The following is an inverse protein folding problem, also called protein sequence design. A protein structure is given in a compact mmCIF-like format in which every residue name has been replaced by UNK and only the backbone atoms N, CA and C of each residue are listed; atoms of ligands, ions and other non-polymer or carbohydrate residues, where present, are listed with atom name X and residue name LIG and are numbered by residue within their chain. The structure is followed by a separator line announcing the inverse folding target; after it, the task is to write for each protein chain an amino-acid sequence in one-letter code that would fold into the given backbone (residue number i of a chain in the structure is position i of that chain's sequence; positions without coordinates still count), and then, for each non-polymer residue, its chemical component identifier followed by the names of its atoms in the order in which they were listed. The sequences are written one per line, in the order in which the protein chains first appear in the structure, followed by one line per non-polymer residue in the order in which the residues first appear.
data_IF_788209683002
#
_entry.id   IF_788209683002
#
_cell.length_a   1.000
_cell.length_b   1.000
_cell.length_c   1.000
_cell.angle_alpha   90.00
_cell.angle_beta   90.00
_cell.angle_gamma   90.00
#
_symmetry.space_group_name_H-M   'P 1'
#
loop_
_entity.id
_entity.type
_entity.pdbx_description
1 polymer ?
#
# COMPACT_ATOMS: atom_id res chain seq x y z
N UNK A 1 -17.13 15.47 16.02
CA UNK A 1 -18.36 15.68 14.96
C UNK A 1 -18.56 14.13 14.44
N UNK A 2 -17.79 13.03 14.91
CA UNK A 2 -17.67 11.73 14.21
C UNK A 2 -18.37 11.10 15.53
N UNK A 3 -17.32 11.57 16.77
CA UNK A 3 -18.02 10.76 18.01
C UNK A 3 -19.22 11.35 18.16
N UNK A 4 -20.12 12.55 17.96
CA UNK A 4 -21.45 12.55 17.98
C UNK A 4 -21.93 12.30 17.25
N UNK A 5 -22.18 11.85 16.15
CA UNK A 5 -22.94 11.49 14.72
C UNK A 5 -23.91 10.55 15.19
N UNK A 6 -23.63 9.73 15.98
CA UNK A 6 -24.49 8.42 16.49
C UNK A 6 -25.51 8.98 17.91
N UNK A 7 -25.32 10.62 18.08
CA UNK A 7 -25.89 11.02 19.64
C UNK A 7 -27.35 11.42 19.35
N UNK A 8 -27.58 12.00 17.82
CA UNK A 8 -28.83 12.29 17.30
C UNK A 8 -28.77 12.67 16.23
N UNK A 9 -30.22 12.26 15.32
CA UNK A 9 -30.30 12.31 14.35
C UNK A 9 -29.58 13.44 13.42
N UNK A 10 -29.71 15.12 13.70
CA UNK A 10 -29.30 15.74 13.28
C UNK A 10 -27.81 15.88 13.37
N UNK A 11 -26.99 15.95 14.47
CA UNK A 11 -25.63 15.60 14.28
C UNK A 11 -25.45 14.61 12.70
N UNK A 12 -26.38 13.61 12.54
CA UNK A 12 -26.10 12.61 11.29
C UNK A 12 -26.26 13.73 10.41
N UNK A 13 -27.08 14.32 9.97
CA UNK A 13 -27.37 14.69 9.02
C UNK A 13 -25.98 15.73 8.37
N UNK A 14 -25.65 16.82 9.59
CA UNK A 14 -24.97 17.49 9.49
C UNK A 14 -23.31 16.97 9.13
N UNK A 15 -23.00 15.52 9.84
CA UNK A 15 -22.01 15.13 8.86
C UNK A 15 -22.12 14.38 7.43
N UNK A 16 -23.18 14.43 7.75
CA UNK A 16 -23.48 13.34 5.74
C UNK A 16 -23.17 14.88 5.19
N UNK A 17 -24.24 15.94 5.36
CA UNK A 17 -23.69 17.51 4.65
C UNK A 17 -22.86 17.94 3.97
N UNK A 18 -21.79 17.91 5.55
CA UNK A 18 -19.99 18.08 5.90
C UNK A 18 -19.42 17.30 4.61
N UNK A 19 -19.60 15.89 4.53
CA UNK A 19 -18.90 14.57 3.73
C UNK A 19 -19.54 15.36 2.18
N UNK A 20 -20.80 14.72 1.84
CA UNK A 20 -20.99 15.63 0.27
C UNK A 20 -20.39 16.56 -0.02
N UNK A 21 -20.10 17.72 1.04
CA UNK A 21 -19.57 19.61 0.72
C UNK A 21 -18.51 19.08 0.40
N UNK A 22 -17.54 18.29 1.33
CA UNK A 22 -16.57 18.32 1.33
C UNK A 22 -15.72 17.52 -0.48
N UNK A 23 -16.68 16.84 -0.87
CA UNK A 23 -16.71 15.80 -2.23
C UNK A 23 -16.86 16.68 -3.50
N UNK A 24 -18.21 17.20 -3.02
CA UNK A 24 -18.45 18.55 -4.48
C UNK A 24 -16.92 19.15 -4.02
N UNK A 25 -17.10 20.05 -3.61
CA UNK A 25 -15.91 20.93 -3.43
C UNK A 25 -14.44 20.72 -3.94
N UNK A 26 -13.97 19.49 -3.25
CA UNK A 26 -12.73 18.80 -3.22
C UNK A 26 -12.48 17.69 -4.60
N UNK A 27 -13.86 17.34 -4.98
CA UNK A 27 -13.53 16.67 -5.92
C UNK A 27 -14.04 17.23 -7.15
N UNK A 28 -15.41 16.88 -6.95
CA UNK A 28 -16.53 17.47 -8.45
C UNK A 28 -15.92 18.66 -8.88
N UNK A 29 -15.67 20.07 -8.54
CA UNK A 29 -15.77 21.31 -8.76
C UNK A 29 -14.41 21.53 -9.15
N UNK A 30 -13.40 20.85 -7.99
CA UNK A 30 -11.89 20.88 -8.36
C UNK A 30 -11.49 20.12 -9.54
N UNK A 31 -11.85 18.79 -9.99
CA UNK A 31 -11.62 18.16 -11.48
C UNK A 31 -12.04 18.99 -12.60
N UNK A 32 -12.66 19.46 -12.28
CA UNK A 32 -13.68 20.48 -13.57
C UNK A 32 -12.33 21.47 -13.86
N UNK A 33 -11.85 22.08 -13.02
CA UNK A 33 -10.46 23.21 -13.22
C UNK A 33 -9.54 22.65 -13.80
N UNK A 34 -9.17 21.13 -14.41
CA UNK A 34 -8.38 20.52 -14.39
C UNK A 34 -8.44 19.85 -15.77
N UNK A 35 -9.60 20.13 -16.07
CA UNK A 35 -10.11 19.49 -17.52
C UNK A 35 -9.17 20.29 -18.48
N UNK A 36 -8.53 19.26 -19.89
CA UNK A 36 -7.82 20.02 -20.75
C UNK A 36 -8.93 20.22 -21.73
N UNK A 37 -8.51 21.18 -22.93
CA UNK A 37 -9.31 21.22 -24.25
C UNK A 37 -9.69 20.16 -24.85
N UNK A 38 -8.87 18.63 -24.87
CA UNK A 38 -8.58 17.65 -25.06
C UNK A 38 -10.05 16.83 -24.49
N UNK A 39 -10.93 17.60 -23.27
CA UNK A 39 -11.39 16.64 -22.64
C UNK A 39 -11.25 15.48 -21.30
N UNK A 40 -9.71 16.26 -21.04
CA UNK A 40 -8.70 15.11 -19.96
C UNK A 40 -8.70 15.81 -19.24
N UNK A 41 -8.94 15.23 -17.77
CA UNK A 41 -8.24 15.18 -16.83
C UNK A 41 -6.56 15.23 -16.77
N UNK A 42 -5.64 16.59 -16.35
CA UNK A 42 -4.55 16.69 -16.11
C UNK A 42 -3.81 16.68 -14.93
N UNK A 43 -3.72 15.74 -14.30
CA UNK A 43 -2.42 15.99 -13.25
C UNK A 43 -1.18 16.23 -12.78
N UNK A 44 -0.11 16.98 -11.84
CA UNK A 44 0.76 17.05 -11.54
C UNK A 44 1.34 15.80 -11.08
N UNK A 45 2.37 15.19 -11.40
CA UNK A 45 3.16 14.37 -10.29
C UNK A 45 4.32 14.63 -9.97
N UNK A 46 4.72 14.88 -8.61
CA UNK A 46 6.04 15.21 -7.61
C UNK A 46 6.69 14.60 -7.00
N UNK A 47 7.80 14.67 -6.86
CA UNK A 47 8.64 14.06 -6.34
C UNK A 47 8.70 14.16 -4.40
N UNK A 48 8.55 12.91 -3.35
CA UNK A 48 8.66 13.39 -2.28
C UNK A 48 9.65 12.37 -1.51
N UNK A 49 9.87 13.01 -0.44
CA UNK A 49 11.20 12.59 0.47
C UNK A 49 11.52 11.52 0.57
N UNK A 50 10.34 10.05 -0.03
CA UNK A 50 10.75 8.74 0.48
C UNK A 50 10.87 8.17 -1.37
N UNK A 51 10.99 9.11 -2.49
CA UNK A 51 11.14 8.71 -3.85
C UNK A 51 9.78 8.49 -4.03
N UNK A 52 8.35 8.29 -3.34
CA UNK A 52 7.17 8.02 -4.18
C UNK A 52 6.86 9.36 -4.61
N UNK A 53 6.49 9.29 -5.77
CA UNK A 53 5.53 10.30 -6.49
C UNK A 53 4.37 10.38 -5.76
N UNK A 54 4.17 11.92 -5.85
CA UNK A 54 2.88 11.97 -5.08
C UNK A 54 2.18 12.96 -6.21
N UNK A 55 1.03 13.09 -5.99
CA UNK A 55 -0.29 13.93 -7.22
C UNK A 55 -1.23 14.61 -6.87
N UNK A 56 -1.14 15.98 -7.65
CA UNK A 56 -1.60 17.03 -6.95
C UNK A 56 -1.67 17.73 -8.62
N UNK A 57 -3.01 18.76 -8.18
CA UNK A 57 -3.57 19.78 -8.83
C UNK A 57 -4.42 19.08 -10.19
N UNK A 58 -5.49 17.88 -10.04
CA UNK A 58 -6.03 17.43 -9.15
C UNK A 58 -5.07 16.67 -8.08
N UNK A 59 -5.01 15.91 -7.35
CA UNK A 59 -4.87 14.97 -6.24
C UNK A 59 -5.67 13.15 -6.96
N UNK A 60 -4.87 12.79 -7.71
CA UNK A 60 -5.53 11.25 -8.21
C UNK A 60 -5.55 10.28 -7.45
N UNK A 61 -4.27 10.52 -6.46
CA UNK A 61 -4.20 9.48 -5.77
C UNK A 61 -5.40 9.24 -4.42
N UNK A 62 -5.88 10.23 -4.12
CA UNK A 62 -7.24 10.42 -3.16
C UNK A 62 -8.01 10.11 -3.52
N UNK A 63 -8.49 9.50 -4.46
CA UNK A 63 -10.27 9.38 -5.12
C UNK A 63 -10.87 8.79 -3.94
N UNK A 64 -11.97 9.36 -3.57
CA UNK A 64 -13.08 9.07 -2.83
C UNK A 64 -12.87 7.34 -3.00
N UNK A 65 -13.09 6.77 -1.97
CA UNK A 65 -13.55 5.31 -1.72
C UNK A 65 -15.08 5.04 -1.48
N UNK A 66 -15.72 4.52 -2.56
CA UNK A 66 -17.28 4.66 -2.24
C UNK A 66 -17.50 3.41 -0.68
N UNK A 67 -16.68 2.25 -1.00
CA UNK A 67 -17.27 1.39 -0.18
C UNK A 67 -16.81 1.89 1.32
N UNK A 68 -15.89 2.49 1.70
CA UNK A 68 -15.13 2.75 3.22
C UNK A 68 -15.69 4.27 3.49
N UNK A 69 -16.29 4.62 2.59
CA UNK A 69 -17.04 5.97 2.85
C UNK A 69 -17.97 5.85 2.96
N UNK A 70 -19.00 4.73 2.67
CA UNK A 70 -20.49 4.68 2.25
C UNK A 70 -21.24 5.61 1.33
N UNK A 71 -20.60 6.17 0.14
CA UNK A 71 -21.04 6.65 -0.89
C UNK A 71 -21.64 6.13 -2.12
N UNK A 72 -23.09 6.74 -1.72
CA UNK A 72 -23.98 6.68 -3.09
C UNK A 72 -23.70 6.34 -4.17
N UNK A 73 -22.60 6.87 -4.32
CA UNK A 73 -22.27 6.90 -5.92
C UNK A 73 -20.72 6.81 -6.10
N UNK A 74 -20.03 5.74 -6.59
CA UNK A 74 -18.65 5.28 -7.31
C UNK A 74 -18.21 6.39 -7.80
N UNK A 75 -17.87 7.92 -7.82
CA UNK A 75 -16.84 8.74 -8.23
C UNK A 75 -16.26 7.89 -9.22
N UNK A 76 -15.05 7.23 -8.80
CA UNK A 76 -14.00 6.39 -9.96
C UNK A 76 -14.62 6.27 -11.19
N UNK A 77 -16.07 6.11 -11.45
CA UNK A 77 -16.24 5.50 -12.75
C UNK A 77 -16.81 6.52 -13.40
N UNK A 78 -16.45 7.69 -13.14
CA UNK A 78 -16.59 8.99 -14.16
C UNK A 78 -15.07 9.01 -15.29
N UNK A 79 -14.52 8.13 -14.82
CA UNK A 79 -12.88 8.40 -15.47
C UNK A 79 -12.84 7.26 -16.35
N UNK A 80 -13.45 7.47 -17.33
CA UNK A 80 -13.25 6.42 -18.32
C UNK A 80 -12.34 6.21 -19.64
N UNK A 81 -12.39 5.39 -20.43
CA UNK A 81 -11.30 5.38 -21.57
C UNK A 81 -12.03 6.23 -23.08
N UNK A 82 -11.15 6.44 -23.58
CA UNK A 82 -11.74 6.95 -25.01
C UNK A 82 -12.59 5.88 -25.63
N UNK A 83 -13.51 6.31 -26.69
CA UNK A 83 -14.41 5.27 -27.29
C UNK A 83 -13.15 4.07 -28.03
N UNK A 84 -13.85 3.24 -28.18
CA UNK A 84 -12.99 1.97 -28.86
C UNK A 84 -11.79 0.87 -27.48
N UNK A 85 -11.61 2.42 -26.62
CA UNK A 85 -10.37 1.97 -25.98
C UNK A 85 -10.91 1.19 -24.47
N UNK A 86 -9.91 0.45 -23.53
CA UNK A 86 -9.85 -0.16 -22.08
C UNK A 86 -8.97 0.87 -21.30
N UNK A 87 -9.43 0.55 -19.94
CA UNK A 87 -8.17 0.02 -18.95
C UNK A 87 -7.85 -0.87 -18.50
N UNK A 88 -6.26 -0.74 -18.78
CA UNK A 88 -5.65 -2.34 -17.75
C UNK A 88 -4.55 -1.43 -16.89
N UNK A 89 -4.98 -2.46 -15.83
CA UNK A 89 -4.66 -2.03 -14.26
C UNK A 89 -3.74 -2.79 -14.02
N UNK A 90 -2.50 -3.09 -13.43
CA UNK A 90 -1.90 -3.70 -12.51
C UNK A 90 -1.24 -3.24 -11.47
N UNK A 91 -1.24 -3.84 -10.55
CA UNK A 91 -1.24 -3.18 -9.07
C UNK A 91 -0.19 -4.24 -8.27
N UNK A 92 0.30 -4.25 -7.47
CA UNK A 92 1.67 -4.94 -6.88
C UNK A 92 1.36 -6.02 -6.11
N UNK A 93 0.91 -7.30 -6.22
CA UNK A 93 0.12 -7.73 -4.33
C UNK A 93 1.09 -7.81 -3.17
N UNK A 94 0.95 -6.85 -2.20
CA UNK A 94 1.35 -6.89 -1.06
C UNK A 94 3.10 -6.27 -0.82
N UNK A 95 3.37 -5.39 -2.00
CA UNK A 95 4.52 -4.78 -2.26
C UNK A 95 5.47 -5.08 -1.34
N UNK A 96 4.78 -3.77 -0.26
CA UNK A 96 5.58 -3.48 1.00
C UNK A 96 5.98 -4.64 2.17
N UNK A 97 5.38 -5.40 2.50
CA UNK A 97 5.63 -6.79 2.65
C UNK A 97 6.56 -7.73 2.36
N UNK A 98 6.71 -7.68 0.95
CA UNK A 98 8.18 -8.37 -0.04
C UNK A 98 9.29 -7.84 0.44
N UNK A 99 9.06 -6.64 0.25
CA UNK A 99 10.51 -5.31 0.33
C UNK A 99 10.89 -5.44 2.20
N UNK A 100 9.31 -5.73 2.77
CA UNK A 100 10.49 -5.80 4.29
C UNK A 100 11.36 -7.27 4.48
N UNK A 101 10.18 -8.17 4.36
CA UNK A 101 11.01 -9.54 3.63
C UNK A 101 12.40 -9.30 3.47
N UNK A 102 12.76 -8.59 2.15
CA UNK A 102 13.79 -8.35 1.69
C UNK A 102 14.70 -7.39 2.57
N UNK A 103 14.12 -6.27 3.06
CA UNK A 103 14.92 -5.22 4.00
C UNK A 103 15.19 -5.93 5.44
N UNK A 104 14.37 -6.52 5.61
CA UNK A 104 15.18 -7.70 6.93
C UNK A 104 15.67 -8.33 7.03
N UNK A 105 15.91 -9.53 5.83
CA UNK A 105 16.84 -10.55 5.45
C UNK A 105 15.88 -11.71 6.36
N UNK A 106 14.84 -11.57 7.27
CA UNK A 106 13.92 -12.28 7.75
C UNK A 106 13.39 -13.76 6.64
N UNK A 107 13.92 -15.01 7.37
CA UNK A 107 14.03 -15.94 7.00
C UNK A 107 12.43 -16.88 7.40
N UNK A 108 11.69 -16.43 7.93
CA UNK A 108 10.76 -16.87 8.33
C UNK A 108 9.40 -16.38 6.81
N UNK A 109 9.62 -14.73 6.72
CA UNK A 109 8.67 -14.14 5.95
C UNK A 109 9.23 -14.57 4.74
N UNK A 110 10.57 -14.73 4.47
CA UNK A 110 11.33 -15.03 2.63
C UNK A 110 10.57 -16.10 2.35
N UNK A 111 10.35 -17.27 3.71
CA UNK A 111 10.39 -18.72 3.38
C UNK A 111 8.56 -18.64 3.12
N UNK A 112 7.73 -17.95 3.57
CA UNK A 112 6.14 -17.68 3.69
C UNK A 112 6.25 -17.18 1.71
N UNK A 113 6.98 -16.22 1.49
CA UNK A 113 6.28 -15.82 0.17
C UNK A 113 7.06 -16.56 -0.64
N UNK A 114 7.86 -17.34 -0.88
CA UNK A 114 8.14 -18.55 -1.35
C UNK A 114 7.15 -19.62 -1.75
N UNK A 115 6.94 -19.97 -0.63
CA UNK A 115 5.57 -20.94 -0.73
C UNK A 115 3.95 -20.54 -0.98
N UNK A 116 3.82 -19.05 -1.67
CA UNK A 116 2.74 -18.34 -2.09
C UNK A 116 1.85 -17.98 -0.90
N UNK A 117 2.47 -18.39 0.27
CA UNK A 117 1.41 -17.94 1.57
C UNK A 117 0.80 -16.58 1.58
N UNK A 118 -0.57 -16.30 2.08
CA UNK A 118 -1.11 -15.57 2.65
C UNK A 118 -0.34 -14.89 4.09
N UNK A 119 0.39 -13.80 3.82
CA UNK A 119 1.10 -13.81 5.23
C UNK A 119 0.35 -13.13 6.06
N UNK A 120 -0.58 -12.84 5.87
CA UNK A 120 -2.19 -12.13 6.95
C UNK A 120 -2.79 -13.14 7.37
N UNK A 121 -3.14 -13.77 7.28
CA UNK A 121 -3.63 -14.88 7.75
C UNK A 121 -2.43 -16.05 8.75
N UNK A 122 -1.39 -15.84 7.78
CA UNK A 122 0.08 -16.72 8.05
C UNK A 122 0.43 -16.26 9.87
N UNK A 123 0.33 -14.37 9.97
CA UNK A 123 0.92 -14.18 10.72
C UNK A 123 -0.85 -14.24 11.70
N UNK A 124 -1.96 -14.35 11.53
CA UNK A 124 -3.31 -14.49 12.41
C UNK A 124 -2.83 -15.33 13.07
N UNK A 125 -2.37 -16.51 12.36
CA UNK A 125 -2.41 -17.78 12.97
C UNK A 125 -1.69 -17.52 14.30
N UNK A 126 -0.02 -16.84 14.04
CA UNK A 126 0.71 -17.09 15.16
C UNK A 126 0.55 -16.27 16.50
N UNK A 127 -0.15 -14.96 15.43
CA UNK A 127 -0.86 -14.03 16.44
C UNK A 127 -1.66 -14.09 17.72
N UNK A 128 -2.76 -14.91 17.49
CA UNK A 128 -4.12 -15.47 17.68
C UNK A 128 -3.76 -17.31 17.75
N UNK A 129 -3.33 -17.75 18.09
CA UNK A 129 -2.84 -18.66 18.38
C UNK A 129 -4.08 -20.06 17.49
N UNK A 130 -4.46 -19.74 16.25
CA UNK A 130 -5.59 -20.22 15.56
C UNK A 130 -4.92 -21.44 15.41
N UNK A 131 -3.99 -22.50 15.38
CA UNK A 131 -3.63 -23.56 14.98
C UNK A 131 -3.87 -24.47 13.65
N UNK A 132 -3.75 -23.59 12.65
CA UNK A 132 -3.80 -23.83 11.28
C UNK A 132 -3.05 -24.87 10.91
N UNK A 133 -3.08 -25.43 9.85
CA UNK A 133 -1.98 -26.31 8.93
C UNK A 133 -1.24 -25.24 7.97
N UNK A 134 -0.18 -25.85 7.75
CA UNK A 134 0.80 -25.26 6.95
C UNK A 134 0.08 -25.17 5.18
N UNK A 135 -1.01 -25.83 4.73
CA UNK A 135 -2.04 -26.00 3.67
C UNK A 135 -2.85 -24.86 3.84
N UNK A 136 -3.31 -24.35 4.62
CA UNK A 136 -4.23 -23.20 5.02
C UNK A 136 -3.61 -21.73 4.51
N UNK A 137 -2.23 -22.21 4.14
CA UNK A 137 -1.51 -20.86 4.68
C UNK A 137 -1.60 -20.33 2.79
N UNK A 138 -1.28 -21.04 1.77
CA UNK A 138 -1.35 -21.30 0.61
C UNK A 138 -2.28 -20.63 0.03
N UNK A 139 -1.71 -19.69 -1.08
CA UNK A 139 -3.10 -18.51 -1.78
C UNK A 139 -3.34 -19.48 -2.43
N UNK A 140 -4.76 -19.23 -2.37
CA UNK A 140 -5.58 -20.23 -4.19
C UNK A 140 -5.84 -21.12 -3.57
N UNK A 141 -5.19 -22.15 -2.43
CA UNK A 141 -5.91 -23.17 -2.50
C UNK A 141 -7.50 -23.46 -1.15
N UNK A 142 -7.57 -24.75 -1.42
CA UNK A 142 -9.15 -25.13 -0.94
C UNK A 142 -9.51 -24.77 0.43
N UNK A 143 -8.21 -25.49 1.33
CA UNK A 143 -8.02 -25.33 2.90
C UNK A 143 -7.39 -23.87 2.78
N UNK A 144 -7.12 -22.82 2.18
CA UNK A 144 -6.82 -21.49 2.52
C UNK A 144 -7.93 -20.49 2.06
N UNK A 145 -9.04 -20.81 1.02
CA UNK A 145 -10.41 -20.52 0.88
C UNK A 145 -11.45 -20.58 2.85
N UNK A 146 -11.23 -21.95 3.11
CA UNK A 146 -11.86 -22.30 4.13
C UNK A 146 -11.38 -21.36 4.93
N UNK A 147 -10.21 -21.44 5.43
CA UNK A 147 -9.84 -20.80 6.52
C UNK A 147 -9.75 -19.14 6.52
N UNK A 148 -9.73 -18.59 5.23
CA UNK A 148 -9.59 -17.35 5.35
C UNK A 148 -11.46 -16.76 5.44
N UNK A 149 -12.37 -17.52 5.06
CA UNK A 149 -13.69 -17.46 5.47
C UNK A 149 -13.88 -17.58 6.81
N UNK A 150 -13.49 -18.82 7.37
CA UNK A 150 -13.29 -18.87 8.90
C UNK A 150 -13.11 -17.90 9.66
N UNK A 151 -11.55 -17.52 9.57
CA UNK A 151 -10.86 -16.50 10.25
C UNK A 151 -10.67 -15.11 9.89
N UNK A 152 -11.80 -14.71 8.89
CA UNK A 152 -11.61 -13.56 8.46
C UNK A 152 -11.28 -12.34 9.18
N UNK A 153 -11.85 -11.97 10.03
CA UNK A 153 -11.88 -11.26 11.09
C UNK A 153 -10.66 -11.21 11.88
N UNK A 154 -9.82 -12.40 12.08
CA UNK A 154 -8.45 -12.44 12.45
C UNK A 154 -7.29 -11.79 11.60
N UNK A 155 -7.38 -12.64 10.41
CA UNK A 155 -6.74 -12.17 9.53
C UNK A 155 -6.95 -10.50 8.87
N UNK A 156 -7.77 -10.01 9.08
CA UNK A 156 -8.22 -8.49 8.88
C UNK A 156 -7.35 -7.82 10.04
N UNK A 157 -7.54 -8.24 11.33
CA UNK A 157 -6.52 -7.73 12.22
C UNK A 157 -5.07 -7.73 12.24
N UNK A 158 -4.61 -9.00 11.90
CA UNK A 158 -3.28 -9.00 11.69
C UNK A 158 -2.55 -8.36 10.17
N UNK A 159 -3.31 -7.93 9.23
CA UNK A 159 -3.38 -7.31 8.74
C UNK A 159 -3.18 -5.29 8.61
N UNK A 160 -4.07 -5.01 9.19
CA UNK A 160 -4.25 -3.67 9.72
C UNK A 160 -3.86 -2.99 10.95
N UNK A 161 -3.90 -4.12 11.60
CA UNK A 161 -3.53 -4.50 13.27
C UNK A 161 -1.66 -4.45 13.36
N UNK A 162 -1.36 -5.11 12.61
CA UNK A 162 -0.16 -5.77 13.07
C UNK A 162 1.16 -5.92 11.65
N UNK A 163 0.81 -6.34 10.63
CA UNK A 163 1.80 -6.56 9.59
C UNK A 163 1.97 -4.77 9.16
N UNK A 164 1.08 -4.17 8.27
CA UNK A 164 1.14 -3.10 7.71
C UNK A 164 1.36 -1.97 8.84
N UNK A 165 1.18 -1.60 10.31
CA UNK A 165 1.35 -0.83 11.49
C UNK A 165 3.04 -0.77 11.52
N UNK A 166 3.37 -2.10 11.48
CA UNK A 166 4.83 -2.23 12.18
C UNK A 166 5.77 -1.78 10.83
N UNK A 167 5.16 -1.44 9.66
CA UNK A 167 6.27 -0.92 8.39
C UNK A 167 5.82 0.88 8.76
N UNK A 168 4.86 0.92 9.19
CA UNK A 168 5.40 2.56 9.41
C UNK A 168 5.68 2.50 11.41
N UNK A 169 6.20 1.69 11.76
CA UNK A 169 6.96 1.65 13.03
C UNK A 169 5.80 1.91 14.46
N UNK A 170 4.64 2.06 14.57
CA UNK A 170 3.42 1.64 15.31
C UNK A 170 3.78 0.97 16.22
N UNK A 171 3.63 1.69 17.30
CA UNK A 171 4.02 1.10 18.68
C UNK A 171 2.93 0.28 19.30
N UNK A 172 3.00 -0.62 20.32
CA UNK A 172 1.80 -1.30 20.73
C UNK A 172 0.67 -0.43 21.72
N UNK A 173 0.67 0.76 22.17
CA UNK A 173 -0.07 1.84 22.13
C UNK A 173 -0.74 2.25 21.29
N UNK A 174 -0.47 2.38 19.91
CA UNK A 174 -0.15 2.84 18.89
C UNK A 174 -1.58 1.62 18.26
N UNK A 175 -1.44 0.40 18.47
CA UNK A 175 -2.06 -0.90 17.94
C UNK A 175 -3.05 -0.85 18.34
N UNK A 176 -2.72 -0.54 19.85
CA UNK A 176 -4.60 -0.64 20.89
C UNK A 176 -5.08 0.20 20.60
N UNK A 177 -4.81 1.50 20.38
CA UNK A 177 -5.79 2.51 20.14
C UNK A 177 -6.49 2.48 18.76
N UNK A 178 -5.95 2.00 17.60
CA UNK A 178 -6.43 1.53 16.22
C UNK A 178 -6.93 0.28 16.11
N UNK A 179 -6.92 -0.77 16.80
CA UNK A 179 -7.72 -2.01 16.94
C UNK A 179 -8.71 -1.73 18.02
N UNK A 180 -9.07 -1.26 18.88
CA UNK A 180 -9.76 -0.34 20.28
C UNK A 180 -9.41 -2.15 21.55
N UNK A 181 -8.06 -2.83 21.48
CA UNK A 181 -7.86 -2.91 22.43
C UNK A 181 -6.82 -2.96 23.52
N UNK A 182 -6.81 -3.65 24.89
CA UNK A 182 -5.94 -2.86 25.65
C UNK A 182 -4.12 -3.44 25.31
N UNK A 183 -3.58 -2.08 25.70
CA UNK A 183 -2.46 -2.42 26.00
C UNK A 183 -1.73 -3.40 25.91
N UNK A 184 -1.73 -4.00 27.01
CA UNK A 184 -1.15 -5.49 27.28
C UNK A 184 -1.83 -6.69 25.90
N UNK A 185 -2.86 -6.42 25.06
CA UNK A 185 -2.97 -7.83 24.53
C UNK A 185 -2.43 -6.42 23.27
N UNK A 186 -2.27 -5.47 23.00
CA UNK A 186 -1.36 -5.18 21.50
C UNK A 186 0.12 -5.32 21.95
N UNK A 187 0.74 -5.36 22.76
CA UNK A 187 1.93 -5.86 23.13
C UNK A 187 2.26 -7.13 23.30
N UNK A 188 1.19 -8.12 23.44
CA UNK A 188 1.28 -9.39 23.22
C UNK A 188 1.10 -9.65 21.83
N UNK A 189 0.31 -8.95 20.79
CA UNK A 189 0.62 -9.06 19.28
C UNK A 189 1.87 -9.03 18.93
N UNK A 190 2.52 -7.50 19.00
CA UNK A 190 3.50 -7.33 18.93
C UNK A 190 4.97 -8.52 18.97
N UNK A 191 4.86 -8.76 20.77
CA UNK A 191 5.89 -9.23 20.86
C UNK A 191 5.65 -11.10 20.29
N UNK A 192 4.51 -11.74 19.72
CA UNK A 192 4.07 -12.91 18.92
C UNK A 192 4.75 -12.54 17.46
N UNK A 193 4.17 -11.35 17.00
CA UNK A 193 4.71 -10.98 15.61
C UNK A 193 6.40 -11.03 15.62
N UNK A 194 7.10 -10.18 16.58
CA UNK A 194 8.34 -10.90 16.49
C UNK A 194 9.21 -11.60 16.74
N UNK A 195 8.29 -12.33 17.56
CA UNK A 195 8.78 -13.92 17.16
C UNK A 195 8.62 -14.63 16.36
N UNK A 196 7.66 -14.34 15.64
CA UNK A 196 7.46 -14.99 14.30
C UNK A 196 8.61 -14.31 13.21
N UNK A 197 8.53 -13.41 13.05
CA UNK A 197 9.60 -12.60 12.35
C UNK A 197 11.06 -11.70 13.09
N UNK A 198 12.01 -12.84 13.42
CA UNK A 198 13.10 -12.03 14.40
C UNK A 198 14.17 -10.98 13.49
N UNK A 199 14.26 -11.51 12.54
CA UNK A 199 15.12 -10.59 11.53
C UNK A 199 14.18 -9.37 11.12
N UNK A 200 13.26 -9.17 11.30
CA UNK A 200 12.40 -7.43 10.85
C UNK A 200 12.60 -7.06 12.56
N UNK A 201 12.50 -7.70 13.99
CA UNK A 201 12.89 -6.92 14.79
C UNK A 201 14.26 -6.27 15.39
N UNK A 202 15.10 -6.98 14.30
CA UNK A 202 16.45 -7.03 13.76
C UNK A 202 17.05 -5.86 13.54
N UNK A 203 16.02 -5.90 12.05
CA UNK A 203 16.46 -4.46 11.92
C UNK A 203 15.79 -3.54 11.90
N UNK A 204 15.17 -3.43 12.68
CA UNK A 204 14.63 -1.95 13.54
C UNK A 204 15.39 -2.08 14.31
N UNK A 205 15.87 -2.89 15.35
CA UNK A 205 16.93 -2.68 16.03
C UNK A 205 18.41 -1.56 15.96
N UNK A 206 18.61 -2.13 14.67
CA UNK A 206 19.43 -1.40 14.12
C UNK A 206 20.27 0.11 13.76
N UNK A 207 18.62 0.42 13.27
CA UNK A 207 18.31 1.96 12.81
C UNK A 207 18.71 3.20 13.89
N UNK A 208 18.95 3.28 14.95
CA UNK A 208 19.39 3.92 15.95
C UNK A 208 21.41 4.16 15.42
N UNK A 209 22.02 2.57 15.43
CA UNK A 209 23.04 2.62 15.41
C UNK A 209 23.58 3.28 13.80
N UNK A 210 22.85 2.59 12.41
CA UNK A 210 22.83 3.48 11.65
C UNK A 210 22.82 4.85 11.28
N UNK A 211 22.00 5.53 12.18
CA UNK A 211 21.62 6.68 11.97
C UNK A 211 22.46 7.66 12.53
N UNK A 212 23.09 6.99 13.84
CA UNK A 212 23.85 7.61 14.54
C UNK A 212 25.58 7.82 13.91
N UNK A 213 26.01 6.75 13.36
CA UNK A 213 27.19 6.27 12.62
C UNK A 213 26.90 7.20 11.30
N UNK A 214 26.31 7.65 10.26
CA UNK A 214 26.21 8.38 9.06
C UNK A 214 24.65 9.15 9.18
N UNK A 215 24.12 9.67 10.03
CA UNK A 215 22.92 10.03 9.94
C UNK A 215 21.85 10.35 8.23
N UNK A 216 22.20 9.21 7.93
CA UNK A 216 21.49 8.58 6.92
C UNK A 216 20.36 6.89 6.58
N UNK A 217 19.58 6.85 6.41
CA UNK A 217 19.10 5.29 5.56
C UNK A 217 19.04 5.20 3.69
N UNK A 218 19.25 4.32 3.14
CA UNK A 218 19.29 3.99 2.30
C UNK A 218 18.31 2.94 1.66
N UNK A 219 17.78 3.07 0.37
CA UNK A 219 16.66 1.84 -0.16
C UNK A 219 17.70 1.02 -0.55
N UNK A 220 16.99 -0.38 -1.16
CA UNK A 220 17.63 -1.12 -1.76
C UNK A 220 18.08 -0.69 -3.00
N UNK A 221 17.68 0.15 -3.69
CA UNK A 221 18.64 0.45 -4.69
C UNK A 221 19.54 2.07 -4.23
N UNK A 222 19.84 2.32 -2.93
CA UNK A 222 21.35 3.35 -2.69
C UNK A 222 20.48 4.48 -2.49
N UNK A 223 18.66 4.75 -2.73
CA UNK A 223 18.61 6.13 -2.68
C UNK A 223 18.61 6.33 -1.31
N UNK A 224 19.56 7.66 -0.48
CA UNK A 224 19.66 8.29 0.84
C UNK A 224 18.32 9.18 1.17
N UNK A 225 18.36 9.13 2.56
CA UNK A 225 17.00 10.02 3.18
C UNK A 225 17.73 10.22 4.70
N UNK A 226 18.42 11.16 4.32
CA UNK A 226 19.20 12.06 5.78
C UNK A 226 18.45 12.52 6.99
N UNK A 227 18.86 12.22 7.97
CA UNK A 227 18.33 12.87 9.10
C UNK A 227 19.60 13.46 10.03
N UNK A 228 19.90 14.60 9.58
CA UNK A 228 20.81 15.42 10.06
C UNK A 228 20.71 15.80 11.53
N UNK A 229 19.57 16.04 11.70
CA UNK A 229 19.12 16.54 13.44
C UNK A 229 19.04 15.56 14.45
N UNK A 230 19.43 14.02 14.05
CA UNK A 230 19.45 12.57 14.39
C UNK A 230 20.42 12.70 16.03
N UNK A 231 21.38 13.18 16.27
CA UNK A 231 22.16 13.36 16.80
C UNK A 231 22.24 14.02 18.20
N UNK A 232 21.44 15.28 17.93
CA UNK A 232 21.39 16.30 18.97
C UNK A 232 19.67 16.48 19.08
N UNK A 233 18.88 15.44 18.71
CA UNK A 233 17.52 15.67 19.02
C UNK A 233 17.07 14.49 20.57
N UNK A 234 15.91 15.51 20.20
CA UNK A 234 15.49 14.92 21.88
C UNK A 234 14.93 13.15 21.94
N UNK A 235 14.90 13.17 22.81
CA UNK A 235 14.30 11.25 22.88
C UNK A 235 13.42 11.13 21.95
N UNK A 236 12.60 11.76 22.23
CA UNK A 236 10.65 11.51 21.18
C UNK A 236 10.91 12.16 20.23
N UNK A 237 12.11 12.92 19.78
CA UNK A 237 12.06 13.03 18.20
C UNK A 237 12.72 12.29 17.45
N UNK A 238 14.13 11.86 18.78
CA UNK A 238 15.03 10.51 18.03
C UNK A 238 13.94 9.08 17.58
N UNK A 239 13.33 8.64 18.63
CA UNK A 239 12.20 7.68 18.24
C UNK A 239 11.20 8.57 16.72
N UNK A 240 10.72 9.29 16.75
CA UNK A 240 10.11 9.46 15.48
C UNK A 240 11.00 9.76 14.17
N UNK A 241 12.36 10.04 14.41
CA UNK A 241 13.20 10.11 13.09
C UNK A 241 13.61 8.61 12.75
N UNK A 242 13.90 7.62 13.57
CA UNK A 242 14.13 6.20 13.89
C UNK A 242 13.46 5.58 13.12
N UNK A 243 11.31 5.69 13.15
CA UNK A 243 10.50 5.00 13.10
C UNK A 243 10.30 5.51 11.31
N UNK A 244 10.49 6.84 10.89
CA UNK A 244 10.54 7.44 9.76
C UNK A 244 11.71 7.45 8.73
N UNK A 245 13.01 6.62 9.24
CA UNK A 245 13.98 6.21 8.49
C UNK A 245 13.66 4.65 8.63
N UNK A 246 13.19 3.52 8.98
CA UNK A 246 12.48 2.20 8.63
C UNK A 246 11.50 2.38 7.82
N UNK A 247 10.59 3.22 8.07
CA UNK A 247 9.54 3.34 6.98
C UNK A 247 10.23 4.04 5.83
N UNK A 248 11.24 4.78 5.56
CA UNK A 248 12.02 5.10 4.41
C UNK A 248 12.54 3.57 3.69
N UNK A 249 13.09 2.79 4.24
CA UNK A 249 13.89 1.83 3.79
C UNK A 249 12.68 1.04 2.89
N UNK A 250 12.08 0.62 3.49
CA UNK A 250 10.80 0.02 2.98
C UNK A 250 9.78 0.55 1.27
N UNK A 251 9.19 1.88 2.14
CA UNK A 251 8.36 2.72 0.96
C UNK A 251 9.43 3.33 0.12
N UNK A 252 10.36 3.83 0.44
CA UNK A 252 11.23 4.03 -0.61
C UNK A 252 11.93 2.78 -1.70
N UNK A 253 11.99 1.90 -1.22
CA UNK A 253 12.54 0.32 -2.18
C UNK A 253 11.76 0.24 -2.76
N UNK A 254 10.22 0.24 -2.58
CA UNK A 254 9.03 -0.33 -2.74
C UNK A 254 8.95 0.81 -4.29
N UNK A 255 9.44 2.06 -3.81
CA UNK A 255 8.95 3.14 -4.87
C UNK A 255 10.19 3.42 -6.44
N UNK A 256 11.19 2.75 -5.72
CA UNK A 256 12.43 2.52 -6.96
C UNK A 256 11.66 0.98 -7.43
N UNK A 257 11.39 0.26 -6.82
CA UNK A 257 10.47 -1.11 -7.75
C UNK A 257 9.87 -0.36 -9.03
N UNK A 258 8.51 0.48 -8.04
CA UNK A 258 7.87 1.23 -9.14
C UNK A 258 8.21 1.82 -10.15
N UNK A 259 9.43 2.62 -10.30
CA UNK A 259 9.87 3.62 -10.78
C UNK A 259 10.55 2.87 -11.94
N UNK A 260 11.31 1.77 -11.99
CA UNK A 260 12.05 0.43 -12.19
C UNK A 260 10.88 0.02 -13.72
N UNK A 261 10.28 -0.66 -12.51
CA UNK A 261 8.68 -1.33 -13.28
C UNK A 261 8.30 0.18 -14.69
N UNK A 262 7.83 0.82 -13.86
CA UNK A 262 7.68 2.51 -15.07
C UNK A 262 8.46 2.32 -16.68
N UNK A 263 10.05 2.68 -16.20
CA UNK A 263 10.87 2.16 -16.87
C UNK A 263 11.20 1.45 -18.05
N UNK A 264 10.77 -0.13 -17.50
CA UNK A 264 10.20 -0.80 -18.38
C UNK A 264 8.99 -1.08 -18.95
N UNK A 265 8.02 -0.73 -18.64
CA UNK A 265 6.67 -0.30 -19.21
C UNK A 265 6.91 0.57 -20.45
N UNK A 266 7.92 1.89 -19.97
CA UNK A 266 7.88 2.90 -21.44
C UNK A 266 8.61 2.24 -22.41
N UNK A 267 9.30 1.47 -22.18
CA UNK A 267 10.19 0.46 -23.22
C UNK A 267 9.33 -0.82 -23.76
N UNK A 268 8.46 -0.98 -23.21
CA UNK A 268 7.90 -2.83 -23.96
C UNK A 268 6.83 -2.55 -24.20
N UNK A 269 5.98 -1.64 -23.76
CA UNK A 269 4.65 -0.53 -24.13
C UNK A 269 4.46 -0.67 -25.61
N UNK A 270 3.61 -1.03 -25.95
CA UNK A 270 3.40 -0.93 -27.53
C UNK A 270 2.73 0.84 -27.77
N UNK A 271 3.27 1.59 -28.94
CA UNK A 271 2.87 3.29 -29.16
C UNK A 271 1.35 3.14 -29.11
N UNK A 272 0.65 2.41 -29.18
CA UNK A 272 -1.10 2.22 -28.66
C UNK A 272 -1.30 2.51 -27.25
N UNK A 273 -0.30 2.00 -26.69
CA UNK A 273 -1.06 1.85 -25.39
C UNK A 273 -0.04 2.93 -24.27
N UNK A 274 -0.65 3.73 -23.99
CA UNK A 274 -0.34 5.36 -23.17
C UNK A 274 -0.74 4.59 -21.31
N UNK A 275 0.21 4.72 -20.22
CA UNK A 275 0.76 4.97 -19.40
C UNK A 275 -0.14 6.36 -19.25
N UNK A 276 -1.46 6.03 -18.66
CA UNK A 276 -2.50 7.34 -17.99
C UNK A 276 -1.77 7.52 -16.56
N UNK A 277 -1.84 6.81 -15.79
CA UNK A 277 -1.42 6.95 -14.22
C UNK A 277 -1.04 5.94 -13.50
N UNK A 278 0.03 6.75 -11.93
CA UNK A 278 1.01 5.31 -11.50
C UNK A 278 0.16 5.93 -10.29
N UNK A 279 -0.23 5.31 -9.13
CA UNK A 279 -1.01 5.52 -7.94
C UNK A 279 -0.17 4.58 -7.26
N UNK A 280 0.55 5.22 -6.27
CA UNK A 280 1.54 4.01 -5.22
C UNK A 280 2.52 3.08 -5.64
N UNK A 281 1.62 1.98 -6.06
CA UNK A 281 2.34 0.54 -6.25
C UNK A 281 1.51 0.02 -7.94
N UNK A 282 0.39 0.75 -7.84
CA UNK A 282 -0.73 0.77 -9.43
C UNK A 282 -0.52 1.78 -10.55
N UNK A 283 -0.31 0.91 -11.66
CA UNK A 283 0.22 1.03 -13.33
C UNK A 283 -1.54 0.99 -13.56
N UNK A 284 -1.54 2.42 -14.47
CA UNK A 284 -2.82 2.10 -15.24
C UNK A 284 -2.71 2.85 -16.66
N UNK A 285 -2.68 1.79 -17.46
CA UNK A 285 -2.61 2.03 -18.93
C UNK A 285 -3.56 2.14 -19.85
N UNK A 286 -4.12 2.95 -20.55
CA UNK A 286 -4.82 3.21 -22.07
C UNK A 286 -4.70 2.55 -23.01
N UNK A 287 -5.49 1.68 -23.64
CA UNK A 287 -5.19 0.76 -25.02
C UNK A 287 -6.42 0.31 -25.38
N UNK A 288 -6.39 0.40 -27.16
CA UNK A 288 -7.20 0.04 -27.84
C UNK A 288 -7.89 -1.86 -27.05
N UNK A 289 -9.60 -1.84 -27.23
CA UNK A 289 -9.86 -3.31 -26.65
C UNK A 289 -9.47 -4.61 -27.36
N UNK A 290 -8.72 -4.02 -28.75
CA UNK A 290 -8.69 -5.85 -29.43
C UNK A 290 -7.31 -5.83 -28.38
N UNK A 291 -6.56 -4.91 -28.11
CA UNK A 291 -4.63 -5.41 -27.50
C UNK A 291 -4.53 -5.20 -26.15
N UNK A 292 -6.06 -5.80 -25.68
CA UNK A 292 -6.14 -5.33 -24.22
C UNK A 292 -5.33 -6.53 -23.28
N UNK A 293 -5.29 -7.65 -23.63
CA UNK A 293 -4.60 -8.70 -23.33
C UNK A 293 -3.47 -8.98 -23.36
N UNK A 294 -2.82 -8.61 -24.88
CA UNK A 294 -1.54 -8.53 -25.00
C UNK A 294 -1.07 -7.30 -24.01
N UNK A 295 -1.29 -6.28 -23.78
CA UNK A 295 -0.95 -4.91 -22.36
C UNK A 295 -0.81 -5.59 -21.30
N UNK A 296 -1.61 -6.29 -20.75
CA UNK A 296 -2.14 -6.53 -19.67
C UNK A 296 -1.13 -7.79 -19.09
N UNK A 297 -0.42 -8.76 -20.38
CA UNK A 297 0.55 -9.29 -20.10
C UNK A 297 2.20 -8.62 -19.82
N UNK A 298 2.11 -7.37 -20.68
CA UNK A 298 3.06 -6.67 -20.99
C UNK A 298 3.46 -5.99 -19.75
N UNK A 299 2.49 -5.46 -19.25
CA UNK A 299 2.44 -5.15 -17.58
C UNK A 299 2.80 -5.80 -16.63
N UNK A 300 1.93 -7.00 -16.47
CA UNK A 300 2.54 -8.20 -15.43
C UNK A 300 3.79 -8.54 -15.68
N UNK A 301 4.59 -8.97 -16.62
CA UNK A 301 5.78 -8.93 -16.92
C UNK A 301 7.11 -7.91 -16.22
N UNK A 302 6.51 -6.92 -16.98
CA UNK A 302 7.00 -5.26 -15.96
C UNK A 302 7.04 -5.70 -14.83
N UNK A 303 6.56 -5.59 -13.80
CA UNK A 303 5.86 -5.59 -12.87
C UNK A 303 6.89 -6.46 -11.76
N UNK A 304 6.46 -7.82 -12.52
CA UNK A 304 7.20 -9.06 -11.70
C UNK A 304 8.22 -8.97 -11.83
N UNK A 305 8.55 -8.80 -12.95
CA UNK A 305 9.71 -9.27 -13.02
C UNK A 305 10.78 -7.81 -13.27
N UNK A 306 10.50 -6.67 -13.04
CA UNK A 306 11.10 -5.08 -12.27
C UNK A 306 12.37 -5.22 -12.23
N UNK A 307 12.77 -6.56 -10.73
CA UNK A 307 14.10 -6.12 -9.87
C UNK A 307 13.85 -8.02 -9.78
N UNK A 308 15.35 -8.37 -9.90
CA UNK A 308 15.57 -9.65 -9.13
C UNK A 308 15.25 -9.32 -7.48
N UNK A 309 14.74 -10.05 -7.01
CA UNK A 309 14.76 -10.07 -5.14
C UNK A 309 14.45 -11.66 -5.39
N UNK A 310 14.84 -11.66 -3.94
CA UNK A 310 15.10 -12.83 -3.40
C UNK A 310 13.56 -13.65 -3.04
N UNK A 311 13.02 -12.70 -2.92
CA UNK A 311 11.38 -12.70 -2.40
C UNK A 311 10.40 -12.30 -4.14
N UNK A 312 9.81 -13.36 -4.33
CA UNK A 312 9.15 -13.12 -5.68
C UNK A 312 7.96 -11.98 -5.96
N UNK A 313 8.08 -10.55 -6.71
CA UNK A 313 6.82 -9.83 -6.54
C UNK A 313 6.07 -10.53 -7.94
N UNK A 314 5.02 -9.89 -7.32
CA UNK A 314 3.89 -10.72 -8.13
C UNK A 314 2.65 -9.54 -8.54
N UNK A 315 2.14 -9.28 -9.71
CA UNK A 315 0.70 -8.10 -9.63
C UNK A 315 -0.39 -9.08 -9.93
N UNK A 316 -1.44 -8.05 -9.69
CA UNK A 316 -2.99 -7.99 -10.04
C UNK A 316 -3.15 -7.49 -10.91
N UNK A 317 -4.16 -7.93 -12.05
CA UNK A 317 -4.39 -7.21 -13.62
C UNK A 317 -5.69 -7.30 -13.51
N UNK A 318 -6.22 -6.02 -13.99
CA UNK A 318 -7.58 -6.00 -14.83
C UNK A 318 -7.79 -5.13 -15.81
N UNK A 319 -8.29 -5.63 -16.81
CA UNK A 319 -8.87 -4.68 -17.72
C UNK A 319 -10.93 -4.69 -17.19
N UNK A 320 -10.83 -3.04 -17.39
CA UNK A 320 -12.07 -2.53 -16.99
C UNK A 320 -12.64 -1.26 -17.99
N UNK A 321 -14.18 -1.12 -18.31
CA UNK A 321 -14.73 -0.14 -19.07
C UNK A 321 -14.32 1.43 -17.90
N UNK A 322 -13.79 1.33 -17.00
CA UNK A 322 -13.96 2.63 -16.47
C UNK A 322 -12.80 2.27 -15.02
N UNK A 323 -12.64 3.16 -14.68
CA UNK A 323 -11.51 3.35 -13.72
C UNK A 323 -12.22 2.87 -12.01
N UNK A 324 -13.13 3.11 -12.03
CA UNK A 324 -14.17 2.43 -10.56
C UNK A 324 -14.41 0.67 -10.19
N UNK A 325 -13.94 -0.01 -10.99
CA UNK A 325 -13.99 -1.16 -11.13
C UNK A 325 -13.16 -1.93 -10.85
#
# INVERSE_FOLDING_TARGET
KERLRNQHPFFSLVYRHGKLDHLNNNFVQSLEKFIGEDGRVRTSHNLVCTGRLSCSKPSLHQLPNPKKEKLEFNYREVFIPRPGYVIVKADYSGQELKVLGEVSGDRTMRHAFSKNYDLHLFTANAVFNLDLSDGCFVDGSEEHEEAVTKHKQKRHQAKNGVNFPIIYGATAGRIAKDNKVSKEEAERWLNQFFKLYPGVKKSIDLIPKELASCGFVRTLFGRKRRFPLYANAKPNDKRKMQRQAFNMKIQGSSADIGKIAGIKLLKELPSYAKIILFIHDEYVVETPKDTAKEVERIMKDCLENAVALSVKLTADTKIVDNFGV
#
